data_IF_995374611119
#
_entry.id   IF_995374611119
#
_cell.length_a   1.000
_cell.length_b   1.000
_cell.length_c   1.000
_cell.angle_alpha   90.00
_cell.angle_beta   90.00
_cell.angle_gamma   90.00
#
_symmetry.space_group_name_H-M   'P 1'
#
loop_
_entity.id
_entity.type
_entity.pdbx_description
1 polymer ?
#
# COMPACT_ATOMS: atom_id res chain seq x y z
N UNK A 1 -20.62 -10.93 -19.60
CA UNK A 1 -19.53 -10.01 -19.21
C UNK A 1 -20.33 -9.12 -18.06
N UNK A 2 -19.98 -9.50 -16.86
CA UNK A 2 -20.17 -8.41 -16.14
C UNK A 2 -18.94 -8.77 -15.27
N UNK A 3 -18.21 -7.51 -14.69
CA UNK A 3 -17.31 -7.73 -13.86
C UNK A 3 -17.95 -7.73 -12.11
N UNK A 4 -17.61 -8.49 -11.77
CA UNK A 4 -17.80 -8.97 -10.28
C UNK A 4 -18.98 -7.92 -9.47
N UNK A 5 -19.66 -8.84 -9.01
CA UNK A 5 -21.06 -8.12 -8.00
C UNK A 5 -19.91 -7.51 -6.38
N UNK A 6 -20.84 -7.02 -5.95
CA UNK A 6 -20.85 -6.30 -4.85
C UNK A 6 -20.00 -7.15 -3.96
N UNK A 7 -20.80 -8.10 -3.86
CA UNK A 7 -21.24 -9.59 -2.96
C UNK A 7 -19.59 -10.17 -3.00
N UNK A 8 -19.40 -10.30 -4.10
CA UNK A 8 -18.28 -11.51 -4.78
C UNK A 8 -16.29 -10.11 -4.44
N UNK A 9 -16.72 -9.01 -4.65
CA UNK A 9 -15.43 -8.07 -4.30
C UNK A 9 -15.57 -7.75 -2.65
N UNK A 10 -16.48 -7.61 -2.01
CA UNK A 10 -16.86 -7.69 -0.67
C UNK A 10 -15.98 -9.17 0.17
N UNK A 11 -16.13 -10.40 -0.53
CA UNK A 11 -15.85 -11.30 -0.16
C UNK A 11 -14.47 -11.21 -0.16
N UNK A 12 -14.07 -11.01 -1.81
CA UNK A 12 -12.40 -10.81 -2.22
C UNK A 12 -11.53 -10.24 -0.79
N UNK A 13 -12.20 -8.79 -0.70
CA UNK A 13 -11.89 -8.08 0.31
C UNK A 13 -11.28 -8.88 1.84
N UNK A 14 -12.63 -9.41 2.27
CA UNK A 14 -12.69 -10.09 3.63
C UNK A 14 -11.52 -11.31 3.81
N UNK A 15 -11.59 -11.75 2.08
CA UNK A 15 -10.36 -12.86 2.60
C UNK A 15 -8.84 -12.32 2.43
N UNK A 16 -8.71 -11.11 1.51
CA UNK A 16 -7.54 -10.60 1.63
C UNK A 16 -6.98 -10.46 2.96
N UNK A 17 -8.30 -9.59 3.64
CA UNK A 17 -7.83 -9.36 4.87
C UNK A 17 -7.62 -10.34 5.99
N UNK A 18 -7.93 -11.39 5.80
CA UNK A 18 -8.42 -12.84 6.58
C UNK A 18 -6.73 -13.19 6.23
N UNK A 19 -6.12 -13.29 5.54
CA UNK A 19 -4.74 -13.93 5.15
C UNK A 19 -3.98 -12.90 5.77
N UNK A 20 -4.03 -11.32 5.95
CA UNK A 20 -2.75 -10.23 6.11
C UNK A 20 -3.03 -10.93 8.03
N UNK A 21 -4.90 -10.88 8.33
CA UNK A 21 -4.44 -11.47 9.92
C UNK A 21 -3.95 -12.95 9.93
N UNK A 22 -4.14 -13.60 9.65
CA UNK A 22 -3.49 -14.80 9.46
C UNK A 22 -1.95 -15.21 9.50
N UNK A 23 -0.99 -13.96 8.94
CA UNK A 23 0.28 -14.00 8.54
C UNK A 23 0.35 -13.09 10.57
N UNK A 24 0.17 -12.12 10.59
CA UNK A 24 -0.01 -11.43 11.32
C UNK A 24 0.26 -12.60 12.57
N UNK A 25 -1.03 -12.95 13.05
CA UNK A 25 -1.31 -13.90 14.23
C UNK A 25 -0.36 -15.30 14.17
N UNK A 26 0.18 -15.81 12.88
CA UNK A 26 1.44 -16.26 12.68
C UNK A 26 2.51 -16.10 13.29
N UNK A 27 2.84 -14.58 13.69
CA UNK A 27 3.72 -14.08 13.85
C UNK A 27 3.72 -13.09 15.28
N UNK A 28 3.56 -13.20 16.30
CA UNK A 28 2.74 -12.72 17.28
C UNK A 28 4.31 -12.05 18.09
N UNK A 29 5.33 -12.85 18.49
CA UNK A 29 6.47 -12.00 18.96
C UNK A 29 7.66 -11.74 18.36
N UNK A 30 7.09 -11.28 16.99
CA UNK A 30 7.94 -11.36 16.00
C UNK A 30 7.29 -10.32 15.13
N UNK A 31 6.86 -9.03 15.16
CA UNK A 31 6.17 -8.21 14.48
C UNK A 31 6.70 -7.74 12.90
N UNK A 32 8.26 -7.61 12.77
CA UNK A 32 9.16 -7.14 11.87
C UNK A 32 8.78 -8.18 10.91
N UNK A 33 9.03 -9.80 10.80
CA UNK A 33 8.79 -10.94 10.41
C UNK A 33 7.34 -11.04 9.86
N UNK A 34 6.47 -10.71 10.21
CA UNK A 34 5.29 -10.92 10.29
C UNK A 34 4.47 -9.83 9.02
N UNK A 35 5.30 -8.67 9.34
CA UNK A 35 5.11 -7.79 8.33
C UNK A 35 6.34 -7.83 7.15
N UNK A 36 6.94 -8.56 7.49
CA UNK A 36 7.64 -9.20 5.63
C UNK A 36 7.18 -10.16 5.10
N UNK A 37 6.31 -10.88 5.53
CA UNK A 37 5.24 -11.98 5.43
C UNK A 37 4.60 -11.29 4.07
N UNK A 38 3.82 -10.10 5.16
CA UNK A 38 2.65 -9.54 4.23
C UNK A 38 3.31 -8.93 3.31
N UNK A 39 4.66 -8.72 2.93
CA UNK A 39 5.04 -7.90 2.09
C UNK A 39 5.05 -8.80 1.09
N UNK A 40 5.50 -10.46 1.60
CA UNK A 40 5.27 -11.01 0.28
C UNK A 40 4.32 -11.80 -0.40
N UNK A 41 3.24 -11.34 0.67
CA UNK A 41 2.02 -11.50 0.09
C UNK A 41 1.09 -10.65 -1.07
N UNK A 42 1.76 -9.53 -0.57
CA UNK A 42 1.12 -8.10 -1.65
C UNK A 42 2.40 -8.69 -2.58
N UNK A 43 3.58 -9.12 -2.58
CA UNK A 43 4.73 -8.92 -4.04
C UNK A 43 4.12 -10.60 -4.61
N UNK A 44 3.68 -11.08 -4.38
CA UNK A 44 2.62 -12.67 -4.93
C UNK A 44 1.99 -11.88 -5.88
N UNK A 45 1.08 -11.00 -5.77
CA UNK A 45 -0.14 -10.40 -6.37
C UNK A 45 0.40 -10.54 -8.06
N UNK A 46 -0.79 -10.54 -8.78
CA UNK A 46 -0.53 -10.15 -9.98
C UNK A 46 -0.14 -9.02 -11.08
N UNK A 47 0.20 -8.44 -11.84
CA UNK A 47 0.73 -7.68 -12.16
C UNK A 47 -0.44 -6.40 -12.66
N UNK A 48 -1.73 -7.37 -12.94
CA UNK A 48 -3.02 -6.44 -13.22
C UNK A 48 -2.93 -5.70 -11.59
N UNK A 49 -2.99 -6.32 -10.45
CA UNK A 49 -3.28 -5.68 -9.41
C UNK A 49 -2.36 -4.60 -8.82
N UNK A 50 -0.99 -5.15 -8.99
CA UNK A 50 0.14 -4.46 -9.36
C UNK A 50 -0.09 -3.33 -9.66
N UNK A 51 -0.86 -3.11 -10.66
CA UNK A 51 -0.69 -2.22 -11.92
C UNK A 51 -1.77 -0.76 -11.20
N UNK A 52 -2.34 -0.71 -9.87
CA UNK A 52 -3.38 -0.10 -9.43
C UNK A 52 -2.80 1.31 -8.76
N UNK A 53 -2.73 1.73 -8.56
CA UNK A 53 -2.12 3.14 -7.19
C UNK A 53 -2.59 2.82 -6.18
N UNK A 54 -3.46 2.15 -5.64
CA UNK A 54 -3.97 1.80 -4.19
C UNK A 54 -3.25 1.15 -4.15
N UNK A 55 -3.10 -0.31 -4.70
CA UNK A 55 -2.36 -1.55 -4.51
C UNK A 55 -0.46 -0.67 -4.00
N UNK A 56 0.00 -0.01 -4.51
CA UNK A 56 1.34 0.55 -4.17
C UNK A 56 1.33 1.50 -2.56
N UNK A 57 -0.23 2.33 -2.78
CA UNK A 57 -0.13 2.75 -2.00
C UNK A 57 0.07 2.05 -0.31
N UNK A 58 -1.02 0.95 -0.38
CA UNK A 58 -1.21 -0.36 0.88
C UNK A 58 0.00 -1.08 1.09
N UNK A 59 0.71 -1.36 -0.19
CA UNK A 59 2.25 -2.08 -0.14
C UNK A 59 3.15 -1.30 0.38
N UNK A 60 3.02 0.09 0.70
CA UNK A 60 4.31 1.40 1.40
C UNK A 60 3.53 1.32 2.52
N UNK A 61 2.08 1.33 2.95
CA UNK A 61 2.02 1.39 4.39
C UNK A 61 2.71 -0.23 5.06
N UNK A 62 2.39 -1.12 4.37
CA UNK A 62 3.12 -2.29 5.05
C UNK A 62 4.53 -2.46 5.78
N UNK A 63 5.46 -1.90 4.15
CA UNK A 63 6.58 -1.43 4.40
C UNK A 63 7.04 -0.64 4.95
N UNK A 64 6.25 0.80 5.60
CA UNK A 64 6.31 1.51 6.73
C UNK A 64 6.23 0.68 7.97
N UNK A 65 5.49 -0.05 8.20
CA UNK A 65 4.91 -0.76 9.69
C UNK A 65 6.09 -1.89 9.66
N UNK A 66 6.76 -2.27 8.57
CA UNK A 66 8.10 -3.35 8.37
C UNK A 66 9.38 -2.73 9.23
N UNK A 67 10.02 -1.59 8.46
CA UNK A 67 10.70 -0.52 8.84
C UNK A 67 10.20 0.09 11.01
N UNK A 68 9.02 0.06 11.28
CA UNK A 68 9.21 0.76 12.69
C UNK A 68 9.26 -0.89 13.28
N UNK A 69 8.79 -1.64 13.05
CA UNK A 69 8.90 -2.82 13.93
C UNK A 69 10.37 -3.41 13.87
N UNK A 70 11.60 -2.80 13.57
CA UNK A 70 12.53 -2.84 13.74
C UNK A 70 13.42 -3.99 12.01
N UNK A 71 12.62 -4.20 11.30
CA UNK A 71 12.98 -4.99 9.71
C UNK A 71 14.27 -3.74 9.18
N UNK A 72 15.02 -4.49 8.26
CA UNK A 72 16.16 -3.60 8.48
C UNK A 72 16.96 -4.01 7.15
N UNK A 73 15.82 -4.89 6.12
CA UNK A 73 16.13 -5.23 4.90
C UNK A 73 15.40 -4.48 4.02
N UNK A 74 16.19 -4.21 2.79
CA UNK A 74 15.97 -3.18 1.76
C UNK A 74 14.45 -3.90 1.21
N UNK A 75 13.95 -3.62 1.70
CA UNK A 75 11.93 -4.36 1.15
C UNK A 75 11.35 -2.99 -0.13
N UNK A 76 12.28 -2.44 -0.61
CA UNK A 76 11.80 -1.49 -1.32
C UNK A 76 11.45 -2.06 -2.84
N UNK A 77 10.06 -1.42 -3.23
CA UNK A 77 10.15 -2.21 -4.84
C UNK A 77 11.04 -1.29 -5.61
N UNK A 78 11.69 -0.43 -5.74
CA UNK A 78 12.46 0.32 -6.69
C UNK A 78 11.96 1.46 -7.53
N UNK A 79 10.92 1.55 -7.10
CA UNK A 79 9.61 2.39 -7.92
C UNK A 79 9.89 4.33 -7.60
N UNK A 80 10.28 4.85 -7.70
CA UNK A 80 9.89 6.65 -7.65
C UNK A 80 8.41 6.70 -6.92
N UNK A 81 8.01 6.18 -7.13
CA UNK A 81 6.50 6.47 -6.72
C UNK A 81 6.57 6.14 -5.05
N UNK A 82 7.35 5.30 -4.75
CA UNK A 82 7.09 4.10 -3.39
C UNK A 82 7.85 5.05 -2.72
N UNK A 83 8.88 5.82 -3.39
CA UNK A 83 9.92 6.46 -2.31
C UNK A 83 9.15 8.00 -1.90
N UNK A 84 8.44 8.29 -2.60
CA UNK A 84 7.10 9.72 -2.25
C UNK A 84 6.18 9.16 -1.35
N UNK A 85 5.88 7.91 -1.29
CA UNK A 85 5.31 7.23 -0.45
C UNK A 85 5.50 7.24 0.86
N UNK A 86 6.67 6.62 1.04
CA UNK A 86 7.29 6.44 2.21
C UNK A 86 7.84 7.84 2.40
N UNK A 87 7.95 9.24 2.12
CA UNK A 87 7.88 10.64 2.54
C UNK A 87 6.71 11.07 3.05
N UNK A 88 5.46 10.72 2.52
CA UNK A 88 4.40 10.84 2.81
C UNK A 88 4.09 10.22 3.93
N UNK A 89 4.09 9.04 4.18
CA UNK A 89 4.36 8.40 5.95
C UNK A 89 5.05 9.12 6.56
N UNK A 90 6.06 9.96 6.70
CA UNK A 90 7.30 10.23 7.63
C UNK A 90 7.00 11.78 7.60
N UNK A 91 6.05 12.51 6.66
CA UNK A 91 5.08 13.85 6.51
C UNK A 91 4.11 13.95 7.55
N UNK A 92 3.51 12.85 7.58
CA UNK A 92 2.25 12.18 8.30
C UNK A 92 2.33 12.22 9.79
N UNK A 93 3.75 11.38 10.08
CA UNK A 93 4.41 10.82 11.46
C UNK A 93 4.68 12.12 11.74
N UNK A 94 5.28 12.95 11.40
CA UNK A 94 6.00 14.12 12.07
C UNK A 94 4.37 15.43 12.38
N UNK A 95 3.35 15.38 11.31
CA UNK A 95 2.76 15.65 12.02
C UNK A 95 1.85 15.46 12.60
N UNK A 96 1.72 14.22 13.79
CA UNK A 96 1.39 13.23 14.48
C UNK A 96 -0.72 13.19 13.78
N UNK A 97 -0.95 12.39 12.76
CA UNK A 97 -1.66 12.16 11.68
C UNK A 97 -1.93 11.26 11.73
N UNK A 98 -3.03 10.50 10.91
CA UNK A 98 -3.76 9.22 11.02
C UNK A 98 -3.82 8.56 9.53
N UNK A 99 -3.66 7.55 8.85
CA UNK A 99 -3.51 6.84 7.54
C UNK A 99 -4.61 7.72 6.77
N UNK A 100 -5.74 7.95 7.42
CA UNK A 100 -6.94 9.21 6.70
C UNK A 100 -6.15 10.05 6.20
N UNK A 101 -5.57 11.06 6.57
CA UNK A 101 -4.68 11.82 6.33
C UNK A 101 -3.57 11.93 5.67
N UNK A 102 -3.14 11.04 5.17
CA UNK A 102 -1.87 10.33 4.08
C UNK A 102 -2.35 11.08 3.18
N UNK A 103 -3.86 11.52 2.25
CA UNK A 103 -3.59 11.69 1.28
C UNK A 103 -3.39 13.39 1.26
N UNK A 104 -3.91 13.87 2.53
CA UNK A 104 -3.35 15.40 2.86
C UNK A 104 -1.86 16.03 2.32
N UNK A 105 -1.53 15.13 2.45
CA UNK A 105 0.03 15.12 2.46
C UNK A 105 1.45 15.45 1.40
N UNK A 106 2.14 16.73 1.00
CA UNK A 106 2.60 17.47 0.28
C UNK A 106 2.96 16.11 -1.01
N UNK A 107 3.68 14.65 -0.14
CA UNK A 107 4.74 13.82 -1.08
C UNK A 107 4.15 12.90 -1.64
N UNK A 108 2.38 12.45 -1.30
CA UNK A 108 1.28 12.01 -1.43
C UNK A 108 1.19 12.24 -2.89
N UNK A 109 0.76 13.21 -3.03
CA UNK A 109 0.11 14.55 -4.09
C UNK A 109 1.20 14.04 -5.47
N UNK A 110 2.67 14.27 -5.18
CA UNK A 110 4.01 14.24 -5.97
C UNK A 110 3.62 12.75 -5.59
N UNK A 111 3.52 11.86 -5.36
CA UNK A 111 3.51 10.10 -5.72
C UNK A 111 2.21 10.17 -6.94
N UNK A 112 1.44 10.74 -6.53
CA UNK A 112 -0.39 10.26 -7.61
C UNK A 112 0.06 10.88 -8.85
N UNK A 113 0.99 12.49 -9.02
CA UNK A 113 1.41 12.50 -9.87
C UNK A 113 2.41 11.96 -10.58
N UNK A 114 3.14 11.19 -10.33
CA UNK A 114 4.35 10.50 -11.00
C UNK A 114 3.90 9.26 -11.60
N UNK A 115 3.20 8.36 -10.62
CA UNK A 115 2.26 7.28 -10.87
C UNK A 115 1.44 7.61 -12.48
N UNK A 116 0.78 8.65 -12.25
CA UNK A 116 0.14 8.98 -13.37
C UNK A 116 0.55 9.07 -14.90
N UNK A 117 2.02 10.18 -14.44
CA UNK A 117 3.36 10.16 -15.76
C UNK A 117 3.51 8.77 -16.19
N UNK A 118 4.16 7.68 -14.91
CA UNK A 118 4.31 6.93 -15.91
C UNK A 118 3.80 5.71 -15.77
N UNK A 119 2.28 5.72 -15.89
CA UNK A 119 1.43 4.73 -16.11
C UNK A 119 0.52 5.97 -17.77
N UNK A 120 0.86 6.95 -18.46
CA UNK A 120 0.43 6.97 -19.54
C UNK A 120 -0.46 8.02 -19.53
N UNK A 121 -0.76 8.95 -17.95
CA UNK A 121 -1.85 9.81 -17.78
C UNK A 121 -2.97 9.89 -18.41
N UNK A 122 -3.45 8.37 -17.94
CA UNK A 122 -4.99 7.63 -18.73
C UNK A 122 -5.88 7.10 -17.61
N UNK A 123 -5.18 6.99 -16.42
CA UNK A 123 -6.40 6.71 -15.03
C UNK A 123 -6.97 8.43 -14.87
N UNK A 124 -7.58 8.91 -15.12
CA UNK A 124 -8.27 10.18 -14.34
C UNK A 124 -8.51 9.58 -12.62
N UNK A 125 -7.79 10.68 -12.37
CA UNK A 125 -8.34 10.69 -10.92
C UNK A 125 -9.00 11.50 -11.13
N UNK A 126 -10.42 11.28 -10.21
CA UNK A 126 -11.81 11.58 -10.06
C UNK A 126 -11.22 12.63 -9.12
N UNK A 127 -10.79 13.75 -9.17
CA UNK A 127 -10.95 14.81 -8.09
C UNK A 127 -12.30 15.58 -8.15
N UNK A 128 -13.43 15.00 -7.83
CA UNK A 128 -14.67 15.31 -7.37
C UNK A 128 -14.74 16.54 -6.69
N UNK A 129 -14.57 17.74 -7.19
CA UNK A 129 -14.92 19.14 -6.02
C UNK A 129 -16.45 19.79 -6.84
#
# INVERSE_FOLDING_TARGET
>A
GGLFSEAEVSAAKTEFNNRISDIMDDNPDDPAQGYRDVIDFYDAASDDEKATFDWVVDRSEVQKSYFVHGGREDVGMGMPVVEKLMQAWGQLSAAGGNSNDLPNMPAYHEAMMWWAQDNGGAHHVDLLT
#
